data_IF_330290155064
#
_entry.id   IF_330290155064
#
_cell.length_a   1.000
_cell.length_b   1.000
_cell.length_c   1.000
_cell.angle_alpha   90.00
_cell.angle_beta   90.00
_cell.angle_gamma   90.00
#
_symmetry.space_group_name_H-M   'P 1'
#
loop_
_entity.id
_entity.type
_entity.pdbx_description
1 polymer ?
#
# COMPACT_ATOMS: atom_id res chain seq x y z
N UNK A 1 9.23 19.25 26.29
CA UNK A 1 8.49 18.36 25.41
C UNK A 1 8.65 17.35 25.83
N UNK A 2 7.57 16.32 25.71
CA UNK A 2 8.16 14.89 27.18
C UNK A 2 8.26 13.50 25.58
N UNK A 3 9.20 13.01 26.24
CA UNK A 3 10.17 12.05 25.29
C UNK A 3 9.00 11.35 24.51
N UNK A 4 7.42 11.31 25.13
CA UNK A 4 5.90 10.52 24.41
C UNK A 4 6.17 10.71 23.35
N UNK A 5 6.26 12.58 22.78
CA UNK A 5 5.61 13.19 21.67
C UNK A 5 6.78 13.25 20.70
N UNK A 6 7.52 12.75 20.90
CA UNK A 6 9.48 12.78 20.15
C UNK A 6 8.71 11.50 19.14
N UNK A 7 8.55 10.32 20.49
CA UNK A 7 8.39 8.89 20.10
C UNK A 7 6.92 8.83 19.12
N UNK A 8 6.51 9.32 19.37
CA UNK A 8 4.63 9.37 18.35
C UNK A 8 5.11 10.04 16.92
N UNK A 9 6.19 10.74 16.55
CA UNK A 9 7.15 11.61 15.24
C UNK A 9 7.40 10.52 15.31
N UNK A 10 8.52 10.12 15.48
CA UNK A 10 9.73 9.22 15.45
C UNK A 10 9.19 8.09 14.29
N UNK A 11 8.09 7.47 14.80
CA UNK A 11 7.04 6.10 14.42
C UNK A 11 6.22 6.36 13.17
N UNK A 12 5.56 7.52 13.88
CA UNK A 12 4.51 8.25 11.96
C UNK A 12 5.59 8.25 11.26
N UNK A 13 6.60 9.06 11.46
CA UNK A 13 7.83 9.73 10.05
C UNK A 13 8.10 8.27 9.65
N UNK A 14 8.70 7.34 10.20
CA UNK A 14 9.11 5.77 9.88
C UNK A 14 8.13 5.40 8.82
N UNK A 15 6.84 5.53 9.46
CA UNK A 15 5.81 4.52 8.33
C UNK A 15 5.39 5.52 7.16
N UNK A 16 5.48 6.96 7.55
CA UNK A 16 5.11 7.85 6.08
C UNK A 16 6.40 7.32 5.20
N UNK A 17 7.79 7.72 5.32
CA UNK A 17 9.09 6.99 4.46
C UNK A 17 8.52 5.70 3.94
N UNK A 18 8.04 5.09 4.61
CA UNK A 18 7.85 3.81 3.99
C UNK A 18 6.97 3.53 3.24
N UNK A 19 5.61 4.30 3.46
CA UNK A 19 4.49 4.69 2.42
C UNK A 19 4.90 5.68 1.17
N UNK A 20 5.87 6.39 1.52
CA UNK A 20 6.43 7.14 0.18
C UNK A 20 7.39 6.38 -0.71
N UNK A 21 8.24 5.37 0.05
CA UNK A 21 8.77 4.39 -0.81
C UNK A 21 8.02 3.27 -1.45
N UNK A 22 6.99 2.62 -0.89
CA UNK A 22 6.51 1.45 -1.66
C UNK A 22 5.56 2.51 -2.62
N UNK A 23 5.02 3.45 -2.51
CA UNK A 23 4.21 4.75 -3.33
C UNK A 23 4.52 4.60 -4.32
N UNK A 24 6.29 5.45 -4.56
CA UNK A 24 7.10 5.94 -5.29
C UNK A 24 7.52 4.69 -6.50
N UNK A 25 7.89 3.78 -6.08
CA UNK A 25 7.66 2.43 -6.59
C UNK A 25 6.56 1.84 -7.91
N UNK A 26 5.52 2.11 -6.96
CA UNK A 26 4.36 1.49 -7.76
C UNK A 26 3.59 2.70 -8.16
N UNK A 27 3.45 4.46 -8.48
CA UNK A 27 2.59 5.28 -8.87
C UNK A 27 4.00 5.59 -10.16
N UNK A 28 5.24 5.79 -9.95
CA UNK A 28 6.46 6.06 -10.81
C UNK A 28 6.75 4.95 -11.84
N UNK A 29 6.11 3.73 -11.68
CA UNK A 29 5.89 2.95 -12.49
C UNK A 29 7.40 1.99 -12.83
N UNK A 30 8.31 2.12 -11.39
CA UNK A 30 9.68 2.31 -11.24
C UNK A 30 9.71 0.20 -11.13
N UNK A 31 8.55 -0.26 -10.40
CA UNK A 31 8.51 -1.56 -10.99
C UNK A 31 8.05 -2.12 -12.75
N UNK A 32 7.96 -1.17 -13.38
CA UNK A 32 7.80 -1.38 -14.66
C UNK A 32 8.63 -2.74 -14.94
N UNK A 33 8.53 -3.84 -15.82
CA UNK A 33 9.17 -4.91 -16.34
C UNK A 33 10.68 -4.44 -17.22
N UNK A 34 11.31 -4.87 -16.88
CA UNK A 34 12.64 -4.46 -17.85
C UNK A 34 12.92 -5.79 -19.05
N UNK A 35 13.67 -5.32 -19.75
CA UNK A 35 14.41 -6.49 -21.04
C UNK A 35 15.39 -7.51 -19.88
N UNK A 36 15.86 -6.96 -19.09
CA UNK A 36 16.62 -7.90 -18.47
C UNK A 36 16.05 -9.02 -17.80
N UNK A 37 14.87 -8.94 -17.37
CA UNK A 37 13.97 -9.88 -16.60
C UNK A 37 13.41 -10.78 -17.52
N UNK A 38 14.49 -11.71 -17.88
CA UNK A 38 13.83 -12.59 -18.81
C UNK A 38 13.12 -14.24 -18.29
N UNK A 39 13.18 -13.96 -16.96
CA UNK A 39 11.89 -14.75 -15.84
C UNK A 39 10.53 -14.82 -16.50
N UNK A 40 9.84 -15.51 -17.83
CA UNK A 40 8.67 -14.99 -17.47
C UNK A 40 7.48 -15.12 -16.37
N UNK A 41 8.16 -15.47 -15.19
CA UNK A 41 7.24 -15.73 -13.56
C UNK A 41 7.49 -14.21 -13.46
N UNK A 42 8.54 -13.57 -13.23
CA UNK A 42 8.69 -12.60 -12.63
C UNK A 42 7.91 -11.11 -13.67
N UNK A 43 8.01 -11.66 -14.88
CA UNK A 43 7.28 -10.44 -15.59
C UNK A 43 6.16 -10.46 -15.06
N UNK A 44 5.23 -11.83 -15.50
CA UNK A 44 4.02 -11.88 -14.85
C UNK A 44 3.65 -11.60 -13.73
N UNK A 45 4.27 -11.61 -12.51
CA UNK A 45 3.92 -10.71 -11.09
C UNK A 45 4.04 -9.28 -11.22
N UNK A 46 5.26 -8.90 -12.09
CA UNK A 46 4.87 -7.20 -12.45
C UNK A 46 3.61 -6.81 -13.21
N UNK A 47 3.31 -7.68 -14.13
CA UNK A 47 1.92 -7.27 -15.00
C UNK A 47 0.84 -6.87 -14.24
N UNK A 48 1.05 -7.66 -12.95
CA UNK A 48 -0.42 -7.52 -11.94
C UNK A 48 -0.51 -6.04 -11.41
N UNK A 49 0.50 -5.73 -11.23
CA UNK A 49 1.12 -3.55 -11.11
C UNK A 49 1.13 -2.94 -12.19
N UNK A 50 1.02 -3.52 -13.18
CA UNK A 50 1.54 -2.67 -14.41
C UNK A 50 0.21 -2.12 -15.05
N UNK A 51 0.13 -0.73 -15.25
CA UNK A 51 -1.02 -0.22 -15.93
C UNK A 51 0.18 0.49 -17.21
N UNK A 52 -0.54 -0.22 -18.47
CA UNK A 52 0.07 -0.05 -19.45
C UNK A 52 -0.22 1.75 -20.50
N UNK A 53 -1.78 2.36 -19.88
CA UNK A 53 -1.74 3.25 -20.13
C UNK A 53 -1.41 4.84 -19.22
N UNK A 54 -0.91 4.33 -17.73
CA UNK A 54 -0.11 5.67 -17.12
C UNK A 54 1.34 5.38 -17.08
N UNK A 55 2.09 3.84 -17.93
CA UNK A 55 3.66 4.11 -17.91
C UNK A 55 3.68 4.37 -19.19
N UNK A 56 2.85 4.81 -20.02
CA UNK A 56 2.87 4.94 -21.59
C UNK A 56 4.25 3.80 -22.37
N UNK A 57 3.02 2.49 -21.98
CA UNK A 57 4.58 1.83 -22.55
C UNK A 57 3.52 0.39 -23.05
N UNK A 58 4.07 -0.49 -23.61
CA UNK A 58 3.28 -1.69 -23.74
C UNK A 58 4.40 -2.62 -24.00
N UNK A 59 4.27 -4.22 -23.02
CA UNK A 59 5.17 -5.16 -23.08
C UNK A 59 4.87 -6.12 -23.42
N UNK A 60 5.26 -7.41 -24.36
CA UNK A 60 5.17 -7.99 -24.64
C UNK A 60 5.59 -9.14 -24.56
N UNK A 61 4.69 -10.74 -24.21
CA UNK A 61 4.96 -11.49 -23.27
C UNK A 61 4.94 -13.03 -24.10
N UNK A 62 5.74 -13.92 -24.47
CA UNK A 62 5.70 -14.85 -25.01
C UNK A 62 5.63 -15.53 -24.30
N UNK A 63 3.92 -16.52 -24.21
CA UNK A 63 4.04 -17.72 -23.51
C UNK A 63 3.98 -18.70 -24.28
N UNK A 64 4.42 -19.80 -23.71
CA UNK A 64 4.52 -21.24 -24.76
C UNK A 64 4.04 -21.99 -24.08
N UNK A 65 2.47 -23.03 -24.37
CA UNK A 65 2.19 -24.06 -24.20
C UNK A 65 2.39 -25.07 -24.83
N UNK A 66 2.52 -26.76 -24.34
CA UNK A 66 2.62 -27.72 -24.43
C UNK A 66 0.69 -28.24 -24.80
N UNK A 67 0.59 -28.77 -26.04
CA UNK A 67 -0.82 -28.95 -25.96
C UNK A 67 -1.36 -30.70 -26.32
N UNK A 68 -0.23 -31.13 -26.99
CA UNK A 68 0.27 -32.79 -27.32
C UNK A 68 1.49 -33.20 -27.35
N UNK A 69 1.79 -34.21 -27.53
CA UNK A 69 3.38 -34.93 -27.08
C UNK A 69 4.21 -34.29 -28.44
N UNK A 70 3.69 -33.57 -29.50
CA UNK A 70 4.44 -32.50 -30.83
C UNK A 70 4.06 -31.45 -31.32
N UNK A 71 3.21 -30.94 -30.28
CA UNK A 71 2.46 -29.60 -30.98
C UNK A 71 2.71 -28.54 -29.76
N UNK A 72 2.96 -27.56 -29.89
CA UNK A 72 3.22 -26.52 -29.13
C UNK A 72 2.53 -24.95 -29.79
N UNK A 73 1.95 -24.26 -28.79
CA UNK A 73 1.92 -22.83 -29.13
C UNK A 73 1.84 -21.85 -28.75
N UNK A 74 2.54 -21.20 -29.23
CA UNK A 74 3.61 -20.04 -28.90
C UNK A 74 2.22 -18.75 -28.75
N UNK A 75 2.14 -18.07 -27.90
CA UNK A 75 1.14 -17.01 -27.70
C UNK A 75 2.20 -15.55 -27.47
N UNK A 76 2.16 -14.62 -28.01
CA UNK A 76 2.59 -13.25 -27.34
C UNK A 76 1.15 -12.37 -27.05
N UNK A 77 1.20 -12.61 -25.62
CA UNK A 77 0.29 -11.70 -24.85
C UNK A 77 0.31 -10.63 -24.46
N UNK A 78 -0.07 -9.52 -24.45
CA UNK A 78 0.35 -8.21 -23.75
C UNK A 78 -1.52 -7.30 -23.04
N UNK A 79 -1.06 -6.42 -22.27
CA UNK A 79 -1.99 -5.87 -21.73
C UNK A 79 -2.22 -4.85 -22.22
N UNK A 80 -3.70 -4.82 -22.62
CA UNK A 80 -4.04 -3.66 -23.12
C UNK A 80 -4.94 -2.43 -22.55
N UNK A 81 -5.50 -3.04 -21.76
CA UNK A 81 -5.73 -2.33 -20.09
C UNK A 81 -6.08 -3.24 -19.23
N UNK A 82 -5.60 -2.81 -17.98
CA UNK A 82 -5.51 -3.15 -16.84
C UNK A 82 -6.13 -2.62 -15.69
N UNK A 83 -7.25 -2.58 -15.47
CA UNK A 83 -8.03 -1.86 -14.11
C UNK A 83 -8.00 -2.74 -13.17
N UNK A 84 -7.07 -3.70 -12.75
CA UNK A 84 -6.87 -4.50 -11.43
C UNK A 84 -5.28 -3.34 -10.86
N UNK A 85 -4.57 -3.31 -12.14
CA UNK A 85 -3.48 -2.05 -11.64
C UNK A 85 -3.42 -1.09 -11.68
N UNK A 86 -4.71 -0.24 -12.18
CA UNK A 86 -5.39 1.21 -12.23
C UNK A 86 -6.23 1.32 -10.81
N UNK A 87 -6.94 0.30 -10.42
CA UNK A 87 -7.56 0.03 -8.89
C UNK A 87 -6.87 0.18 -7.53
N UNK A 88 -5.22 -0.16 -8.13
CA UNK A 88 -4.09 -0.67 -7.29
C UNK A 88 -3.66 0.86 -7.12
N UNK A 89 -3.22 1.22 -8.26
CA UNK A 89 -2.49 3.02 -8.02
C UNK A 89 -3.52 3.96 -7.11
N UNK A 90 -4.53 4.01 -7.38
CA UNK A 90 -5.91 4.83 -6.96
C UNK A 90 -5.55 4.14 -5.18
N UNK A 91 -5.84 2.94 -5.09
CA UNK A 91 -5.45 2.72 -3.41
C UNK A 91 -4.76 3.20 -2.70
N UNK A 92 -3.46 2.91 -3.58
CA UNK A 92 -1.66 3.48 -2.80
C UNK A 92 -2.14 5.26 -2.86
N UNK A 93 -2.16 5.51 -3.86
CA UNK A 93 -2.71 7.18 -3.83
C UNK A 93 -3.36 7.66 -2.55
N UNK A 94 -4.62 6.89 -2.34
CA UNK A 94 -5.58 7.41 -1.20
C UNK A 94 -4.63 7.11 -0.09
N UNK A 95 -3.83 6.04 -0.26
CA UNK A 95 -2.68 5.55 1.27
C UNK A 95 -1.79 6.89 1.25
N UNK A 96 -1.12 6.62 0.44
CA UNK A 96 0.05 7.73 0.70
C UNK A 96 -0.99 9.05 1.26
N UNK A 97 -1.77 9.40 0.51
CA UNK A 97 -2.30 10.84 0.86
C UNK A 97 -2.73 11.23 2.30
N UNK A 98 -3.22 10.48 3.33
CA UNK A 98 -3.28 9.98 4.48
C UNK A 98 -2.22 9.72 5.31
N UNK A 99 -1.44 8.98 4.79
CA UNK A 99 -0.03 9.24 5.46
C UNK A 99 0.37 10.40 6.03
N UNK A 100 0.48 11.26 4.70
CA UNK A 100 0.95 12.65 4.46
C UNK A 100 0.48 13.06 5.28
N UNK A 101 -1.24 13.75 5.08
CA UNK A 101 -1.76 14.26 5.97
C UNK A 101 -1.82 14.14 7.58
N UNK A 102 -1.36 12.78 8.03
CA UNK A 102 -1.58 12.59 9.36
C UNK A 102 0.24 12.92 9.74
N UNK A 103 0.95 12.85 9.03
CA UNK A 103 2.48 13.05 9.11
C UNK A 103 2.17 15.11 9.37
N UNK A 104 2.00 15.43 9.04
CA UNK A 104 1.54 16.93 8.73
C UNK A 104 1.04 17.20 10.29
N UNK A 105 -0.02 16.78 10.54
CA UNK A 105 -1.24 17.07 11.55
C UNK A 105 -0.49 17.06 12.95
N UNK A 106 0.77 15.64 12.60
CA UNK A 106 1.28 15.23 13.71
C UNK A 106 2.56 16.16 14.18
N UNK A 107 2.69 17.09 13.08
CA UNK A 107 3.96 18.38 13.26
C UNK A 107 3.49 19.42 13.81
N UNK A 108 1.88 19.71 13.27
CA UNK A 108 1.35 20.82 13.79
C UNK A 108 1.39 20.98 15.22
N UNK A 109 1.03 19.05 15.42
CA UNK A 109 0.31 19.56 17.35
C UNK A 109 1.58 19.26 17.75
N UNK A 110 2.86 18.78 17.42
CA UNK A 110 3.82 18.94 17.96
C UNK A 110 4.71 20.58 18.29
N UNK A 111 4.13 21.57 17.51
CA UNK A 111 4.63 23.05 17.35
C UNK A 111 3.79 23.42 17.94
N UNK A 112 2.16 23.39 18.87
CA UNK A 112 1.68 23.86 18.94
C UNK A 112 1.90 24.34 20.46
N UNK A 113 2.57 25.56 21.13
CA UNK A 113 2.65 26.16 22.36
C UNK A 113 1.79 26.58 22.91
N UNK A 114 0.15 26.81 22.79
CA UNK A 114 -0.80 26.97 23.49
C UNK A 114 -1.89 25.90 23.54
N UNK A 115 -2.36 26.08 25.27
CA UNK A 115 -2.93 24.47 25.66
C UNK A 115 -4.58 24.65 24.66
N UNK A 116 -4.83 25.37 24.33
CA UNK A 116 -6.28 25.57 23.24
C UNK A 116 -6.15 25.19 22.28
N UNK A 117 -5.01 25.21 21.87
CA UNK A 117 -4.94 25.03 20.09
C UNK A 117 -4.50 23.12 19.98
N UNK A 118 -4.77 22.49 21.37
CA UNK A 118 -4.66 21.47 21.74
C UNK A 118 -5.49 20.77 20.56
N UNK A 119 -6.91 21.10 20.75
CA UNK A 119 -7.85 20.22 20.80
C UNK A 119 -7.77 20.51 18.95
N UNK A 120 -7.56 22.06 18.30
CA UNK A 120 -7.68 22.14 16.96
C UNK A 120 -7.04 21.03 16.01
N UNK A 121 -5.54 20.67 16.67
CA UNK A 121 -4.33 19.67 16.04
C UNK A 121 -5.10 18.67 15.86
N UNK A 122 -5.19 18.15 17.52
CA UNK A 122 -5.09 16.36 18.19
C UNK A 122 -6.30 15.78 17.48
N UNK A 123 -7.09 17.02 17.51
CA UNK A 123 -9.03 16.37 16.84
C UNK A 123 -8.87 15.59 15.47
N UNK A 124 -8.68 16.69 14.58
CA UNK A 124 -7.99 16.25 12.93
C UNK A 124 -7.20 15.03 13.44
N UNK A 125 -5.85 14.80 13.88
CA UNK A 125 -4.99 14.03 13.78
C UNK A 125 -5.71 12.64 14.39
N UNK A 126 -6.17 12.50 15.29
CA UNK A 126 -6.92 11.64 15.80
C UNK A 126 -7.83 10.87 15.18
N UNK A 127 -8.81 11.76 14.44
CA UNK A 127 -9.48 11.29 12.88
C UNK A 127 -8.91 10.77 11.78
N UNK A 128 -7.73 11.36 11.70
CA UNK A 128 -7.24 10.92 10.41
C UNK A 128 -6.38 9.91 10.33
N UNK A 129 -6.25 9.43 11.68
CA UNK A 129 -5.47 8.36 12.15
C UNK A 129 -6.29 7.00 12.41
N UNK A 130 -7.80 7.38 13.26
CA UNK A 130 -8.62 6.45 12.82
C UNK A 130 -9.06 6.18 11.50
N UNK A 131 -9.19 7.46 10.04
CA UNK A 131 -9.44 7.04 8.91
C UNK A 131 -8.88 6.09 8.58
N UNK A 132 -7.28 6.46 8.75
CA UNK A 132 -6.19 5.51 8.08
C UNK A 132 -6.31 3.92 8.56
N UNK A 133 -6.65 3.93 9.77
CA UNK A 133 -6.87 2.18 10.80
C UNK A 133 -7.66 1.86 9.54
N UNK A 134 -8.96 2.23 9.07
CA UNK A 134 -9.97 1.36 8.28
C UNK A 134 -9.61 1.22 7.23
N UNK A 135 -8.56 2.12 6.21
CA UNK A 135 -8.02 2.34 5.55
C UNK A 135 -6.88 1.12 5.20
N UNK A 136 -6.11 0.64 6.67
CA UNK A 136 -4.90 -0.43 6.62
C UNK A 136 -5.92 -1.41 6.41
N UNK A 137 -7.18 -1.49 7.08
CA UNK A 137 -8.08 -2.71 7.39
C UNK A 137 -8.45 -3.45 6.07
N UNK A 138 -9.30 -2.29 5.71
CA UNK A 138 -10.05 -2.77 4.17
C UNK A 138 -8.75 -3.01 2.87
N UNK A 139 -7.84 -2.95 3.24
CA UNK A 139 -6.55 -2.90 1.80
C UNK A 139 -5.93 -4.24 2.73
N UNK A 140 -5.59 -3.90 3.83
CA UNK A 140 -5.51 -5.92 4.06
C UNK A 140 -6.30 -6.79 3.96
N UNK A 141 -7.80 -6.64 3.90
CA UNK A 141 -8.84 -7.33 3.65
C UNK A 141 -8.05 -7.91 1.57
N UNK A 142 -8.39 -6.63 0.82
CA UNK A 142 -8.42 -6.59 -0.15
C UNK A 142 -7.30 -7.42 -0.88
N UNK A 143 -6.07 -6.78 -0.48
CA UNK A 143 -4.95 -7.75 -0.96
C UNK A 143 -5.03 -8.87 -0.57
N UNK A 144 -5.23 -9.51 0.80
CA UNK A 144 -5.40 -11.24 1.12
C UNK A 144 -6.30 -11.85 0.38
N UNK A 145 -7.37 -11.02 -0.28
CA UNK A 145 -8.54 -11.64 -1.20
C UNK A 145 -7.78 -11.49 -2.33
N UNK A 146 -6.82 -10.73 -3.24
CA UNK A 146 -5.96 -10.84 -4.23
C UNK A 146 -4.82 -11.99 -4.61
N UNK A 147 -4.68 -12.40 -3.16
CA UNK A 147 -3.56 -13.89 -3.56
C UNK A 147 -4.42 -15.14 -3.87
N UNK A 148 -5.90 -14.98 -3.59
CA UNK A 148 -6.59 -16.44 -4.31
C UNK A 148 -6.19 -16.09 -5.59
N UNK A 149 -6.32 -15.58 -6.13
CA UNK A 149 -6.45 -15.09 -7.48
C UNK A 149 -5.04 -14.74 -7.86
N UNK A 150 -3.94 -14.67 -7.72
CA UNK A 150 -2.17 -14.27 -8.12
C UNK A 150 -1.97 -15.74 -7.68
N UNK A 151 -2.28 -17.03 -7.61
CA UNK A 151 -1.52 -17.85 -7.02
C UNK A 151 -0.72 -18.72 -8.31
N UNK A 152 -0.93 -18.92 -9.48
CA UNK A 152 -1.02 -18.68 -10.93
C UNK A 152 -1.21 -17.77 -12.03
N UNK A 153 -0.22 -17.92 -12.99
CA UNK A 153 0.33 -17.27 -14.34
C UNK A 153 -1.59 -16.93 -14.84
N UNK A 154 -2.35 -18.02 -15.32
CA UNK A 154 -3.51 -18.55 -15.42
C UNK A 154 -4.33 -17.50 -15.10
N UNK A 155 -4.64 -17.52 -13.55
CA UNK A 155 -5.25 -16.91 -12.79
C UNK A 155 -4.98 -15.33 -13.07
N UNK A 156 -3.88 -14.78 -12.54
CA UNK A 156 -3.19 -13.50 -13.01
C UNK A 156 -4.19 -13.15 -15.11
N UNK A 157 -3.83 -13.58 -15.54
CA UNK A 157 -4.68 -13.57 -16.82
C UNK A 157 -6.09 -13.27 -16.59
N UNK A 158 -6.92 -14.61 -16.11
CA UNK A 158 -8.24 -14.57 -15.70
C UNK A 158 -8.64 -13.33 -14.62
N UNK A 159 -8.03 -13.12 -13.50
CA UNK A 159 -8.23 -11.71 -13.13
C UNK A 159 -8.31 -10.75 -13.51
N UNK A 160 -7.02 -10.25 -14.16
CA UNK A 160 -6.97 -9.04 -15.15
C UNK A 160 -8.07 -8.87 -16.10
N UNK A 161 -8.97 -10.29 -16.81
CA UNK A 161 -9.52 -10.01 -17.82
C UNK A 161 -11.14 -10.02 -17.49
N UNK A 162 -11.32 -10.60 -16.15
CA UNK A 162 -12.52 -11.02 -15.00
C UNK A 162 -13.14 -9.45 -15.28
N UNK A 163 -12.53 -8.47 -14.95
CA UNK A 163 -13.13 -6.63 -14.95
C UNK A 163 -13.22 -6.51 -16.50
N UNK A 164 -13.35 -5.19 -16.69
CA UNK A 164 -13.17 -4.16 -17.49
C UNK A 164 -11.55 -3.72 -18.76
N UNK A 165 -10.92 -4.73 -17.79
CA UNK A 165 -9.64 -5.27 -18.48
C UNK A 165 -9.48 -6.18 -19.50
N UNK A 166 -8.74 -5.82 -20.07
CA UNK A 166 -8.46 -6.92 -21.24
C UNK A 166 -6.89 -6.77 -22.42
N UNK A 167 -6.51 -8.60 -22.51
CA UNK A 167 -4.70 -8.75 -23.24
C UNK A 167 -5.80 -8.73 -24.41
N UNK A 168 -4.37 -7.96 -25.08
CA UNK A 168 -4.08 -8.51 -26.63
C UNK A 168 -3.25 -9.84 -26.91
N UNK A 169 -3.69 -10.77 -27.88
CA UNK A 169 -2.98 -12.15 -28.01
C UNK A 169 -3.11 -12.76 -29.53
N UNK A 170 -1.83 -12.96 -29.70
CA UNK A 170 -1.32 -13.25 -30.94
C UNK A 170 -0.87 -14.76 -31.08
N UNK A 171 -1.79 -15.67 -31.08
CA UNK A 171 -0.96 -17.08 -31.24
C UNK A 171 -0.66 -17.81 -32.74
N UNK A 172 0.85 -18.41 -32.98
CA UNK A 172 1.09 -19.14 -33.44
C UNK A 172 1.12 -20.64 -33.11
N UNK A 173 0.82 -21.43 -34.07
CA UNK A 173 0.75 -22.33 -33.57
C UNK A 173 2.52 -23.28 -34.23
N UNK A 174 3.08 -23.97 -33.83
CA UNK A 174 3.66 -24.95 -34.47
C UNK A 174 3.75 -26.10 -34.21
N UNK A 175 4.68 -27.20 -34.89
CA UNK A 175 4.78 -28.15 -35.17
C UNK A 175 6.60 -28.44 -34.82
N UNK A 176 6.78 -28.98 -33.66
CA UNK A 176 8.24 -29.11 -33.69
C UNK A 176 8.46 -30.98 -33.29
N UNK A 177 9.20 -31.30 -33.67
CA UNK A 177 9.57 -32.63 -33.29
C UNK A 177 10.85 -32.39 -32.27
N UNK A 178 10.07 -32.49 -31.21
CA UNK A 178 10.82 -32.24 -29.99
C UNK A 178 10.92 -33.63 -29.06
N UNK A 179 11.91 -33.87 -28.90
CA UNK A 179 12.41 -35.20 -27.77
C UNK A 179 11.99 -34.54 -26.49
N UNK A 180 11.17 -34.93 -25.80
CA UNK A 180 10.65 -34.94 -24.38
C UNK A 180 11.46 -33.65 -23.65
N UNK A 181 10.71 -32.36 -23.50
CA UNK A 181 10.67 -31.39 -22.72
C UNK A 181 10.03 -31.76 -21.88
N UNK A 182 10.49 -32.39 -20.83
CA UNK A 182 9.85 -32.57 -18.91
C UNK A 182 9.21 -31.26 -18.65
N UNK A 183 7.92 -31.49 -19.29
CA UNK A 183 6.69 -30.33 -18.14
C UNK A 183 6.35 -31.06 -16.35
N UNK A 184 7.96 -30.51 -16.57
CA UNK A 184 8.13 -30.14 -14.65
C UNK A 184 7.13 -29.04 -13.92
N UNK A 185 5.65 -29.89 -13.81
CA UNK A 185 4.71 -29.38 -12.96
C UNK A 185 4.94 -27.49 -12.61
N UNK A 186 4.30 -27.02 -13.08
CA UNK A 186 4.96 -25.51 -12.91
C UNK A 186 4.69 -25.28 -11.52
N UNK A 187 5.94 -24.66 -11.05
CA UNK A 187 5.63 -24.76 -9.05
C UNK A 187 4.52 -23.03 -9.43
N UNK A 188 4.40 -23.31 -8.22
CA UNK A 188 3.29 -22.39 -7.44
C UNK A 188 3.52 -20.81 -7.47
N UNK A 189 3.49 -20.31 -8.62
CA UNK A 189 4.30 -19.15 -8.78
C UNK A 189 3.17 -17.74 -8.47
N UNK A 190 2.49 -17.72 -6.81
CA UNK A 190 2.44 -17.05 -6.22
C UNK A 190 2.84 -15.01 -6.68
N UNK A 191 2.32 -14.45 -6.49
CA UNK A 191 2.77 -13.39 -6.54
C UNK A 191 2.82 -13.04 -5.45
N UNK A 192 3.79 -12.23 -4.60
CA UNK A 192 4.01 -12.07 -3.55
C UNK A 192 4.07 -10.51 -3.00
N UNK A 193 3.52 -9.74 -4.33
CA UNK A 193 2.77 -8.23 -3.52
C UNK A 193 2.02 -7.90 -3.18
N UNK A 194 1.04 -9.11 -3.16
CA UNK A 194 -0.31 -9.00 -2.57
C UNK A 194 -0.43 -8.84 -1.10
N UNK A 195 0.89 -10.06 -0.73
CA UNK A 195 1.63 -10.73 0.52
C UNK A 195 1.98 -9.24 1.19
N UNK A 196 3.07 -8.74 0.24
CA UNK A 196 3.69 -7.77 0.86
C UNK A 196 2.73 -6.43 1.54
N UNK A 197 1.86 -6.03 0.13
CA UNK A 197 0.85 -5.36 0.39
C UNK A 197 -0.03 -5.07 2.12
N UNK A 198 -0.93 -6.84 1.83
CA UNK A 198 -1.31 -6.91 3.10
C UNK A 198 -0.29 -6.86 4.82
N UNK A 199 0.61 -7.50 3.96
CA UNK A 199 1.66 -7.01 5.79
C UNK A 199 1.92 -5.83 5.70
N UNK A 200 2.46 -4.84 4.75
CA UNK A 200 2.82 -3.31 5.18
C UNK A 200 1.18 -2.96 5.36
N UNK A 201 0.11 -3.32 5.41
CA UNK A 201 -1.55 -2.62 5.68
C UNK A 201 -1.34 -3.11 7.34
N UNK A 202 -0.71 -4.13 7.34
CA UNK A 202 -1.24 -5.01 9.01
C UNK A 202 -0.46 -4.49 9.98
N UNK A 203 1.13 -4.00 9.75
CA UNK A 203 1.89 -3.35 10.30
C UNK A 203 1.14 -2.02 10.09
N UNK A 204 0.56 -1.25 9.44
CA UNK A 204 -0.15 -0.18 9.88
C UNK A 204 -1.10 -0.16 11.11
N UNK A 205 -2.01 -1.29 11.07
CA UNK A 205 -3.16 -1.39 12.10
C UNK A 205 -2.60 -1.66 13.31
N UNK A 206 -1.20 -2.30 13.56
CA UNK A 206 0.16 -2.69 15.15
C UNK A 206 0.25 -1.15 15.51
N UNK A 207 0.70 -0.56 14.07
CA UNK A 207 1.18 1.18 14.83
C UNK A 207 0.62 1.87 15.26
N UNK A 208 -0.28 1.79 14.54
CA UNK A 208 -1.62 2.68 14.83
C UNK A 208 -2.36 2.29 16.55
N UNK A 209 -1.97 1.29 16.75
CA UNK A 209 -2.56 0.54 18.35
C UNK A 209 -1.45 1.23 19.34
N UNK A 210 0.09 1.33 19.03
CA UNK A 210 0.87 1.84 19.85
C UNK A 210 0.43 3.24 19.65
N UNK A 211 0.60 4.24 18.26
CA UNK A 211 0.45 5.87 18.32
C UNK A 211 -1.12 6.39 18.86
N UNK A 212 -2.03 4.98 19.46
CA UNK A 212 -3.29 5.65 20.25
C UNK A 212 -2.97 5.50 21.37
N UNK A 213 -2.20 4.83 22.18
CA UNK A 213 -2.01 4.40 23.41
C UNK A 213 -0.87 5.68 24.02
N UNK A 214 -0.05 6.32 23.21
CA UNK A 214 0.92 7.32 23.07
C UNK A 214 -0.22 8.57 23.13
N UNK A 215 -0.65 8.72 22.41
CA UNK A 215 -1.43 10.26 21.68
C UNK A 215 -2.83 9.91 23.10
N UNK A 216 -3.34 9.05 23.79
CA UNK A 216 -4.12 9.28 24.65
C UNK A 216 -3.68 9.46 26.25
N UNK A 217 -2.00 9.01 26.04
CA UNK A 217 -0.98 9.58 27.40
C UNK A 217 -0.87 11.18 27.36
N UNK A 218 -0.40 11.89 25.67
CA UNK A 218 -0.05 12.62 25.79
C UNK A 218 -1.61 13.87 25.86
N UNK A 219 -2.67 13.14 26.04
CA UNK A 219 -4.05 13.96 25.97
C UNK A 219 -4.38 13.64 27.53
N UNK A 220 -3.79 12.96 28.20
CA UNK A 220 -4.21 13.16 29.65
C UNK A 220 -3.32 14.29 30.02
N UNK A 221 -1.97 14.05 29.87
CA UNK A 221 -0.86 15.61 30.41
C UNK A 221 -1.22 16.66 29.72
N UNK A 222 -1.73 16.91 28.78
CA UNK A 222 -2.27 18.15 27.83
C UNK A 222 -3.40 18.72 29.16
N UNK A 223 -4.66 17.73 29.34
CA UNK A 223 -5.64 18.15 29.96
C UNK A 223 -5.03 18.66 32.05
N UNK A 224 -4.45 17.93 32.42
CA UNK A 224 -3.35 18.13 33.37
C UNK A 224 -2.61 19.19 33.52
N UNK A 225 -2.07 19.46 32.67
CA UNK A 225 -1.53 21.05 32.31
C UNK A 225 -2.60 21.60 32.83
N UNK A 226 -3.50 21.63 31.31
CA UNK A 226 -4.33 22.66 31.73
C UNK A 226 -5.17 23.44 32.66
N UNK A 227 -5.43 21.57 33.73
CA UNK A 227 -6.29 21.98 34.93
C UNK A 227 -5.60 22.95 35.93
N UNK A 228 -4.45 22.69 35.55
CA UNK A 228 -2.62 23.11 36.66
C UNK A 228 -3.07 25.04 36.23
N UNK A 229 -3.29 25.14 35.03
CA UNK A 229 -3.47 26.40 34.66
C UNK A 229 -4.72 27.63 34.93
N UNK A 230 -5.57 26.58 34.90
CA UNK A 230 -6.93 27.09 35.47
C UNK A 230 -6.99 27.64 37.39
N UNK A 231 -6.34 26.18 37.80
CA UNK A 231 -6.48 26.56 39.54
C UNK A 231 -4.90 27.74 39.51
N UNK A 232 -4.46 27.98 38.85
CA UNK A 232 -2.98 28.49 39.33
C UNK A 232 -3.93 30.29 39.46
N UNK A 233 -4.88 30.47 38.13
CA UNK A 233 -5.60 31.77 37.46
C UNK A 233 -6.29 32.26 38.46
N UNK A 234 -7.25 31.13 39.09
CA UNK A 234 -8.38 30.82 40.67
C UNK A 234 -7.71 31.47 41.35
N UNK A 235 -6.60 31.08 41.70
CA UNK A 235 -6.27 31.36 43.02
C UNK A 235 -5.37 32.51 42.92
N UNK A 236 -4.81 33.07 41.76
CA UNK A 236 -4.29 34.19 41.63
C UNK A 236 -5.49 35.81 41.72
N UNK A 237 -6.58 34.81 40.98
CA UNK A 237 -8.05 36.31 40.98
C UNK A 237 -8.15 36.33 42.35
N UNK A 238 -8.47 35.21 43.51
CA UNK A 238 -8.89 35.06 44.81
C UNK A 238 -7.87 35.72 45.78
N UNK A 239 -6.61 36.12 45.67
CA UNK A 239 -5.51 36.60 46.48
C UNK A 239 -5.51 38.27 45.83
N UNK A 240 -6.40 38.73 44.86
CA UNK A 240 -6.74 39.97 44.33
C UNK A 240 -7.54 40.64 44.80
N UNK A 241 -8.64 40.29 44.89
CA UNK A 241 -9.76 40.44 46.13
C UNK A 241 -9.66 40.54 47.71
N UNK A 242 -8.51 40.04 48.03
CA UNK A 242 -8.15 40.97 49.63
C UNK A 242 -7.21 41.46 49.65
#
# INVERSE_FOLDING_TARGET
MNSLGIWTLVIILYQTVLCVIISWLTLDCKLSPSSSELSEVTLIKLLYLYEPETCERTYFYNYSVKISTNTYISTAIWPVKNTVAESFRFKIQIWLTLHVLWFLLALANLTQNRPCGFYVALLPFTCTGLIMLVVDVVHTVIFIRDLSKTSTEEQIFDYITTGDGYMGFVTKTYRWHVTSFHATKLPEDTSWIAVLMAYASCRGVVQWIINFWIVKDNYFEGLAAYRRLQSDKSSKRRKKSY
#
